data_IF_378629886249
#
_entry.id   IF_378629886249
#
_cell.length_a   1.000
_cell.length_b   1.000
_cell.length_c   1.000
_cell.angle_alpha   90.00
_cell.angle_beta   90.00
_cell.angle_gamma   90.00
#
_symmetry.space_group_name_H-M   'P 1'
#
loop_
_entity.id
_entity.type
_entity.pdbx_description
1 polymer ?
#
# COMPACT_ATOMS: atom_id res chain seq x y z
N UNK A 1 31.35 53.30 15.07
CA UNK A 1 31.07 54.14 15.69
C UNK A 1 29.69 54.02 15.87
N UNK A 2 28.98 53.82 16.66
CA UNK A 2 27.15 54.39 17.23
C UNK A 2 26.64 53.72 15.93
N UNK A 3 25.85 52.08 16.61
CA UNK A 3 24.42 52.04 16.52
C UNK A 3 23.49 52.71 16.91
N UNK A 4 22.41 52.43 15.85
CA UNK A 4 21.25 53.27 16.00
C UNK A 4 19.56 52.06 16.52
N UNK A 5 19.53 52.30 17.39
CA UNK A 5 18.62 51.28 18.14
C UNK A 5 17.49 51.92 18.36
N UNK A 6 15.94 51.27 17.36
CA UNK A 6 15.24 51.83 17.56
C UNK A 6 13.88 50.35 18.46
N UNK A 7 13.23 50.40 19.05
CA UNK A 7 12.78 49.64 19.95
C UNK A 7 11.38 49.52 19.62
N UNK A 8 10.18 48.82 19.04
CA UNK A 8 9.05 48.89 18.96
C UNK A 8 8.24 48.40 20.33
N UNK A 9 7.41 49.19 20.96
CA UNK A 9 6.48 48.98 21.87
C UNK A 9 5.47 48.31 21.38
N UNK A 10 4.91 47.37 21.87
CA UNK A 10 3.54 46.11 22.01
C UNK A 10 3.43 46.65 23.63
N UNK A 11 1.97 47.05 24.05
CA UNK A 11 1.77 47.42 25.49
C UNK A 11 0.77 46.21 26.01
N UNK A 12 1.36 46.01 27.61
CA UNK A 12 0.27 45.44 28.38
C UNK A 12 -1.05 45.60 28.54
N UNK A 13 -2.08 45.16 28.59
CA UNK A 13 -3.66 45.28 29.41
C UNK A 13 -3.26 43.91 30.07
N UNK A 14 -3.57 44.33 31.07
CA UNK A 14 -3.95 43.33 32.44
C UNK A 14 -5.16 43.89 32.84
N UNK A 15 -6.19 43.29 33.46
CA UNK A 15 -7.31 43.01 34.55
C UNK A 15 -7.98 42.00 34.66
N UNK A 16 -7.88 41.49 35.88
CA UNK A 16 -7.75 40.33 37.08
C UNK A 16 -8.93 40.65 37.73
N UNK A 17 -9.81 39.41 38.11
CA UNK A 17 -10.86 39.19 38.90
C UNK A 17 -12.19 39.20 37.98
N UNK A 18 -13.38 37.92 38.55
CA UNK A 18 -14.04 37.94 39.37
C UNK A 18 -14.22 36.22 39.86
N UNK A 19 -13.64 35.88 40.90
CA UNK A 19 -14.17 33.77 41.14
C UNK A 19 -15.40 34.50 41.99
N UNK A 20 -16.40 33.83 41.80
CA UNK A 20 -18.00 33.90 42.70
C UNK A 20 -18.24 31.84 42.94
N UNK A 21 -17.89 31.32 44.15
CA UNK A 21 -18.33 30.55 44.13
C UNK A 21 -20.00 30.37 44.79
N UNK A 22 -20.57 29.50 44.73
CA UNK A 22 -22.27 29.48 44.94
C UNK A 22 -22.43 27.89 45.40
N UNK A 23 -22.51 27.62 46.84
CA UNK A 23 -23.07 26.62 46.78
C UNK A 23 -24.91 25.73 47.07
N UNK A 24 -24.94 24.75 47.39
CA UNK A 24 -26.36 24.10 47.89
C UNK A 24 -27.91 24.68 47.48
N UNK A 25 -28.44 23.55 46.97
CA UNK A 25 -30.12 23.86 47.86
C UNK A 25 -30.72 22.53 47.38
N UNK A 26 -30.77 21.48 47.99
CA UNK A 26 -32.29 20.58 47.92
C UNK A 26 -33.32 20.73 48.03
N UNK A 27 -33.57 20.45 46.75
CA UNK A 27 -35.27 19.05 47.42
C UNK A 27 -35.83 18.36 46.58
N UNK A 28 -36.07 17.54 47.29
CA UNK A 28 -36.46 15.88 46.61
C UNK A 28 -38.34 16.14 46.59
N UNK A 29 -39.23 14.87 45.81
CA UNK A 29 -40.49 14.61 45.88
C UNK A 29 -41.61 15.11 44.84
N UNK A 30 -41.55 14.74 44.29
CA UNK A 30 -43.31 14.31 43.64
C UNK A 30 -43.14 12.57 43.01
N UNK A 31 -43.88 12.01 44.27
CA UNK A 31 -44.14 10.76 43.37
C UNK A 31 -45.55 10.91 42.20
N UNK A 32 -44.91 9.83 41.03
CA UNK A 32 -46.54 9.05 40.41
C UNK A 32 -46.20 7.89 40.83
N UNK A 33 -47.42 7.19 41.45
CA UNK A 33 -47.69 5.81 41.48
C UNK A 33 -47.53 4.86 40.81
N UNK A 34 -47.03 4.14 39.97
CA UNK A 34 -47.14 3.22 38.96
C UNK A 34 -47.48 1.62 39.22
N UNK A 35 -48.20 1.09 39.55
CA UNK A 35 -48.81 -0.08 40.17
C UNK A 35 -48.15 -1.55 39.73
N UNK A 36 -47.31 -1.96 40.53
CA UNK A 36 -46.90 -3.44 40.42
C UNK A 36 -48.18 -4.26 40.30
N UNK A 37 -48.11 -4.93 38.82
CA UNK A 37 -48.64 -6.15 38.38
C UNK A 37 -47.56 -7.22 37.95
N UNK A 38 -47.68 -8.23 39.06
CA UNK A 38 -47.02 -9.67 39.32
C UNK A 38 -47.16 -10.39 37.87
N UNK A 39 -46.58 -11.15 37.67
CA UNK A 39 -46.73 -11.90 36.30
C UNK A 39 -45.74 -12.81 36.07
N UNK A 40 -46.15 -14.19 36.35
CA UNK A 40 -45.43 -15.68 36.29
C UNK A 40 -44.57 -15.47 36.32
N UNK A 41 -43.41 -16.25 36.44
CA UNK A 41 -42.11 -16.83 36.00
C UNK A 41 -42.33 -18.16 35.74
N UNK A 42 -42.61 -18.42 34.46
CA UNK A 42 -42.47 -19.82 33.53
C UNK A 42 -42.36 -19.43 32.30
N UNK A 43 -40.93 -19.81 31.40
CA UNK A 43 -40.61 -20.14 30.00
C UNK A 43 -39.29 -19.87 30.25
N UNK A 44 -38.27 -20.82 30.05
CA UNK A 44 -36.86 -21.43 29.84
C UNK A 44 -36.94 -21.16 28.32
N UNK A 45 -37.21 -20.15 27.28
CA UNK A 45 -36.33 -20.31 26.45
C UNK A 45 -34.92 -20.63 26.33
N UNK A 46 -34.74 -21.80 26.06
CA UNK A 46 -33.69 -22.34 25.68
C UNK A 46 -33.62 -21.81 23.81
N UNK A 47 -32.82 -20.74 23.46
CA UNK A 47 -32.22 -20.39 22.34
C UNK A 47 -31.39 -21.45 21.88
N UNK A 48 -31.59 -22.60 21.43
CA UNK A 48 -30.79 -23.26 20.92
C UNK A 48 -30.32 -22.45 19.49
N UNK A 49 -29.27 -22.22 19.98
CA UNK A 49 -28.07 -21.66 18.73
C UNK A 49 -27.78 -22.99 18.04
N UNK A 50 -28.81 -23.54 16.81
CA UNK A 50 -28.24 -24.50 15.70
C UNK A 50 -26.89 -23.52 14.81
N UNK A 51 -26.22 -23.45 15.32
CA UNK A 51 -24.47 -23.45 14.08
C UNK A 51 -25.06 -24.06 13.09
N UNK A 52 -25.84 -23.62 12.28
CA UNK A 52 -25.68 -24.13 10.93
C UNK A 52 -24.79 -23.18 10.32
N UNK A 53 -23.36 -24.15 9.79
CA UNK A 53 -22.40 -23.10 9.76
C UNK A 53 -23.02 -22.70 8.22
N UNK A 54 -23.12 -21.77 8.02
CA UNK A 54 -23.94 -21.05 6.81
C UNK A 54 -22.57 -21.29 5.54
N UNK A 55 -23.10 -22.03 4.71
CA UNK A 55 -21.50 -22.33 3.08
C UNK A 55 -21.25 -20.98 3.00
N UNK A 56 -19.77 -20.79 3.37
CA UNK A 56 -19.36 -19.47 3.22
C UNK A 56 -20.19 -19.12 1.17
N UNK A 57 -20.40 -17.93 1.12
CA UNK A 57 -20.89 -17.70 -0.02
C UNK A 57 -19.74 -17.60 -1.29
N UNK A 58 -19.70 -18.43 -1.84
CA UNK A 58 -18.26 -18.15 -2.87
C UNK A 58 -18.50 -16.50 -3.23
N UNK A 59 -16.68 -16.29 -3.08
CA UNK A 59 -16.62 -14.47 -3.61
C UNK A 59 -17.11 -14.55 -4.84
N UNK A 60 -18.31 -13.26 -4.86
CA UNK A 60 -18.98 -13.21 -6.33
C UNK A 60 -17.75 -11.74 -6.99
N UNK A 61 -16.95 -12.47 -8.02
CA UNK A 61 -15.91 -11.87 -8.96
C UNK A 61 -15.64 -12.64 -9.87
N UNK A 62 -15.37 -11.89 -10.92
CA UNK A 62 -14.61 -12.07 -12.06
C UNK A 62 -13.26 -12.77 -12.08
N UNK A 63 -12.68 -12.43 -11.24
CA UNK A 63 -11.33 -12.94 -11.22
C UNK A 63 -11.03 -14.41 -10.95
N UNK A 64 -10.73 -15.45 -11.45
CA UNK A 64 -11.01 -17.09 -11.15
C UNK A 64 -10.34 -17.10 -10.69
N UNK A 65 -9.04 -16.83 -10.27
CA UNK A 65 -7.95 -16.94 -9.03
C UNK A 65 -8.17 -16.75 -7.81
N UNK A 66 -9.22 -15.52 -7.80
CA UNK A 66 -9.74 -15.65 -6.21
C UNK A 66 -10.72 -16.20 -5.72
N UNK A 67 -11.73 -17.65 -6.66
CA UNK A 67 -12.13 -18.47 -6.44
C UNK A 67 -11.72 -19.90 -5.68
N UNK A 68 -10.96 -19.88 -5.85
CA UNK A 68 -10.12 -20.91 -5.49
C UNK A 68 -8.69 -21.03 -5.47
N UNK A 69 -7.85 -20.81 -4.88
CA UNK A 69 -6.52 -20.94 -4.28
C UNK A 69 -6.06 -22.27 -3.94
N UNK A 70 -5.13 -22.73 -4.35
CA UNK A 70 -4.59 -24.39 -3.88
C UNK A 70 -3.81 -24.07 -2.89
N UNK A 71 -2.78 -24.72 -2.15
CA UNK A 71 -1.96 -25.26 -1.34
C UNK A 71 -0.63 -24.90 -2.64
N UNK A 72 0.33 -23.81 -1.93
CA UNK A 72 1.16 -23.74 -3.04
C UNK A 72 2.09 -22.61 -2.14
N UNK A 73 3.67 -23.35 -2.36
CA UNK A 73 4.85 -22.19 -1.59
C UNK A 73 5.95 -22.03 -2.59
N UNK A 74 6.44 -21.14 -2.47
CA UNK A 74 8.10 -20.91 -3.39
C UNK A 74 8.91 -20.51 -2.71
N UNK A 75 10.12 -20.19 -3.02
CA UNK A 75 11.64 -19.59 -2.21
C UNK A 75 11.27 -18.23 -2.85
N UNK A 76 11.66 -17.07 -2.13
CA UNK A 76 11.92 -16.13 -1.98
C UNK A 76 12.83 -15.81 -3.22
N UNK A 77 12.77 -14.61 -3.97
CA UNK A 77 11.26 -13.89 -4.07
C UNK A 77 10.09 -14.33 -4.51
N UNK A 78 9.83 -15.65 -5.43
CA UNK A 78 8.99 -15.77 -5.49
C UNK A 78 8.76 -15.19 -7.01
N UNK A 79 8.11 -16.04 -8.16
CA UNK A 79 7.47 -15.32 -9.61
C UNK A 79 6.00 -15.72 -9.58
N UNK A 80 5.67 -14.83 -10.00
CA UNK A 80 4.29 -15.27 -10.89
C UNK A 80 4.58 -16.06 -12.01
N UNK A 81 5.87 -16.04 -12.76
CA UNK A 81 5.78 -17.25 -13.63
C UNK A 81 4.98 -18.45 -12.65
N UNK A 82 5.86 -18.95 -11.83
CA UNK A 82 4.93 -20.13 -10.71
C UNK A 82 3.83 -20.11 -9.99
N UNK A 83 2.79 -19.08 -9.79
CA UNK A 83 1.64 -19.11 -8.96
C UNK A 83 0.93 -19.77 -10.12
N UNK A 84 -0.06 -20.67 -9.18
CA UNK A 84 -1.15 -21.64 -9.62
C UNK A 84 -2.13 -21.30 -8.82
N UNK A 85 -3.21 -20.33 -8.84
CA UNK A 85 -3.45 -20.07 -10.22
C UNK A 85 -2.60 -18.65 -10.89
N UNK A 86 -2.93 -18.11 -11.82
CA UNK A 86 -1.99 -17.00 -12.32
C UNK A 86 -2.80 -15.98 -11.41
N UNK A 87 -2.05 -14.49 -11.21
CA UNK A 87 -2.58 -13.35 -11.10
C UNK A 87 -2.92 -12.44 -12.02
N UNK A 88 -3.57 -11.33 -11.78
CA UNK A 88 -4.70 -10.70 -13.34
C UNK A 88 -3.68 -9.54 -12.80
N UNK A 89 -2.82 -9.51 -14.29
CA UNK A 89 -1.80 -7.64 -13.92
C UNK A 89 -2.55 -6.65 -14.97
N UNK A 90 -3.67 -6.77 -15.61
CA UNK A 90 -3.77 -5.78 -16.33
C UNK A 90 -5.76 -5.66 -17.11
N UNK A 91 -6.07 -6.60 -16.37
CA UNK A 91 -7.32 -6.51 -16.56
C UNK A 91 -7.99 -6.34 -15.39
N UNK A 92 -9.41 -5.09 -14.98
CA UNK A 92 -10.16 -4.60 -14.49
C UNK A 92 -11.43 -5.21 -14.16
N UNK A 93 -12.28 -5.49 -12.82
CA UNK A 93 -13.23 -5.87 -12.45
C UNK A 93 -14.33 -4.90 -12.96
N UNK A 94 -15.53 -5.24 -13.76
CA UNK A 94 -16.49 -4.08 -14.21
C UNK A 94 -17.71 -4.68 -13.35
N UNK A 95 -19.01 -4.23 -13.27
CA UNK A 95 -20.33 -4.89 -13.18
C UNK A 95 -21.15 -4.63 -14.01
N UNK A 96 -22.09 -5.23 -14.46
CA UNK A 96 -23.25 -5.68 -15.18
C UNK A 96 -24.35 -4.62 -14.52
N UNK A 97 -25.42 -4.61 -15.32
CA UNK A 97 -26.62 -3.70 -14.73
C UNK A 97 -27.28 -4.92 -13.90
N UNK A 98 -27.03 -6.21 -13.89
CA UNK A 98 -27.56 -7.29 -13.16
C UNK A 98 -27.10 -7.13 -11.83
N UNK A 99 -25.60 -7.02 -11.94
CA UNK A 99 -24.29 -7.11 -10.87
C UNK A 99 -23.59 -8.62 -11.10
N UNK A 100 -23.62 -8.88 -12.07
CA UNK A 100 -22.90 -9.98 -12.50
C UNK A 100 -21.12 -8.90 -13.11
N UNK A 101 -20.35 -9.24 -12.52
CA UNK A 101 -18.59 -9.27 -12.94
C UNK A 101 -18.50 -9.50 -13.87
N UNK A 102 -17.35 -8.88 -14.62
CA UNK A 102 -16.90 -8.82 -16.14
C UNK A 102 -15.45 -8.47 -16.35
N UNK A 103 -14.28 -9.12 -16.31
CA UNK A 103 -13.10 -8.27 -17.20
C UNK A 103 -13.14 -7.59 -18.41
N UNK A 104 -12.24 -6.54 -17.95
CA UNK A 104 -11.82 -5.52 -18.94
C UNK A 104 -10.45 -5.21 -19.47
N UNK A 105 -10.03 -4.99 -20.21
CA UNK A 105 -8.90 -4.44 -20.09
C UNK A 105 -8.72 -3.34 -19.79
N UNK A 106 -7.74 -2.65 -19.03
CA UNK A 106 -7.15 -1.05 -18.76
C UNK A 106 -6.85 -0.59 -20.07
N UNK A 107 -7.58 0.28 -20.24
CA UNK A 107 -7.36 1.22 -20.98
C UNK A 107 -6.70 2.35 -20.59
N UNK A 108 -5.60 3.24 -20.95
CA UNK A 108 -4.90 4.26 -20.84
C UNK A 108 -5.52 5.64 -21.29
N UNK A 109 -5.73 6.47 -20.27
CA UNK A 109 -6.00 7.94 -21.16
C UNK A 109 -4.83 9.27 -20.59
N UNK A 110 -3.54 8.42 -21.51
CA UNK A 110 -2.72 9.75 -21.55
C UNK A 110 -2.12 10.32 -20.39
N UNK A 111 -2.78 10.07 -19.05
CA UNK A 111 -1.93 10.75 -17.61
C UNK A 111 -0.93 10.60 -17.23
N UNK A 112 0.16 9.72 -18.05
CA UNK A 112 1.15 10.04 -17.38
C UNK A 112 2.55 9.92 -19.02
N UNK A 113 1.92 11.12 -20.19
CA UNK A 113 2.37 10.54 -21.23
C UNK A 113 3.74 11.19 -21.17
N UNK A 114 4.66 10.58 -21.78
CA UNK A 114 6.20 10.81 -21.94
C UNK A 114 6.82 10.67 -20.33
N UNK A 115 6.16 10.57 -19.32
CA UNK A 115 6.93 10.59 -18.19
C UNK A 115 8.06 9.13 -18.42
N UNK A 116 8.93 9.63 -17.38
CA UNK A 116 9.79 8.43 -17.32
C UNK A 116 9.95 7.92 -15.83
N UNK A 117 9.76 6.90 -15.73
CA UNK A 117 9.71 6.23 -14.28
C UNK A 117 10.75 4.83 -13.97
N UNK A 118 10.96 5.02 -12.52
CA UNK A 118 11.63 3.49 -12.54
C UNK A 118 10.82 3.28 -11.23
N UNK A 119 10.40 1.81 -11.27
CA UNK A 119 9.82 0.96 -10.55
C UNK A 119 10.49 0.02 -9.92
N UNK A 120 10.91 0.11 -8.39
CA UNK A 120 11.88 -1.47 -7.97
C UNK A 120 10.99 -2.42 -7.49
N UNK A 121 10.97 -3.64 -7.89
CA UNK A 121 10.29 -5.26 -7.49
C UNK A 121 9.19 -4.79 -8.75
N UNK A 122 9.31 -4.25 -10.22
CA UNK A 122 8.14 -4.19 -10.68
C UNK A 122 8.34 -5.59 -12.21
N UNK A 123 8.83 -6.05 -11.83
CA UNK A 123 9.07 -7.76 -12.45
C UNK A 123 7.83 -8.29 -12.15
N UNK A 124 7.04 -8.48 -10.79
CA UNK A 124 5.99 -9.23 -10.67
C UNK A 124 4.93 -8.36 -9.53
N UNK A 125 3.91 -9.00 -9.60
CA UNK A 125 2.64 -8.52 -8.69
C UNK A 125 2.47 -7.56 -8.61
N UNK A 126 2.01 -6.62 -7.60
CA UNK A 126 1.77 -4.81 -7.94
C UNK A 126 2.98 -4.41 -8.65
N UNK A 127 3.97 -4.49 -8.20
CA UNK A 127 5.29 -3.75 -9.45
C UNK A 127 4.72 -4.17 -11.16
N UNK A 128 4.89 -5.35 -11.06
CA UNK A 128 3.89 -5.75 -12.74
C UNK A 128 2.63 -4.62 -13.49
N UNK A 129 1.43 -4.78 -12.51
CA UNK A 129 0.36 -4.28 -12.56
C UNK A 129 1.05 -2.17 -12.68
N UNK A 130 1.25 -2.27 -12.10
CA UNK A 130 2.08 -0.30 -12.01
C UNK A 130 3.00 -0.34 -13.29
N UNK A 131 3.45 -1.01 -13.52
CA UNK A 131 4.29 -1.20 -14.75
C UNK A 131 3.91 -0.68 -15.97
N UNK A 132 2.95 -2.21 -15.99
CA UNK A 132 2.00 -1.94 -17.40
C UNK A 132 0.50 -0.88 -17.15
N UNK A 133 -0.25 -0.41 -16.11
CA UNK A 133 -0.53 0.62 -16.04
C UNK A 133 0.11 1.88 -16.83
N UNK A 134 1.21 2.26 -16.43
CA UNK A 134 1.92 3.58 -16.33
C UNK A 134 2.52 3.47 -17.61
N UNK A 135 2.65 2.20 -18.47
CA UNK A 135 2.74 1.93 -19.99
C UNK A 135 2.09 2.64 -20.64
N UNK A 136 0.23 1.86 -20.35
CA UNK A 136 -0.95 1.84 -20.81
C UNK A 136 -1.09 3.55 -20.61
N UNK A 137 -0.69 4.83 -19.32
CA UNK A 137 -0.48 5.60 -19.46
C UNK A 137 0.48 6.57 -20.23
N UNK A 138 1.15 6.43 -20.60
CA UNK A 138 2.21 6.83 -21.83
C UNK A 138 3.30 6.61 -21.35
N UNK A 139 4.02 6.26 -20.45
CA UNK A 139 5.36 6.64 -19.73
C UNK A 139 6.14 5.58 -20.31
N UNK A 140 7.49 5.62 -20.21
CA UNK A 140 8.61 4.69 -20.11
C UNK A 140 8.84 4.44 -18.96
N UNK A 141 9.19 3.10 -18.76
CA UNK A 141 9.43 2.86 -17.52
C UNK A 141 10.96 1.88 -17.39
N UNK A 142 11.32 1.92 -16.21
CA UNK A 142 12.43 1.02 -15.66
C UNK A 142 12.12 0.00 -14.59
N UNK A 143 12.24 -1.00 -15.06
CA UNK A 143 12.39 -2.09 -13.90
C UNK A 143 13.00 -2.64 -13.25
N UNK A 144 13.22 -2.72 -11.87
CA UNK A 144 14.62 -3.39 -11.15
C UNK A 144 13.86 -4.54 -10.36
N UNK A 145 14.75 -5.50 -10.51
CA UNK A 145 14.25 -6.71 -10.18
C UNK A 145 15.79 -7.59 -9.73
N UNK A 146 15.61 -8.79 -9.27
CA UNK A 146 16.59 -9.95 -8.54
C UNK A 146 16.63 -10.60 -9.91
N UNK A 147 17.85 -11.02 -10.23
CA UNK A 147 18.04 -12.05 -11.37
C UNK A 147 17.22 -13.38 -11.14
N UNK A 148 16.59 -13.96 -10.24
CA UNK A 148 16.00 -14.93 -10.19
C UNK A 148 14.78 -14.85 -10.32
N UNK A 149 14.39 -13.49 -11.18
CA UNK A 149 13.04 -12.81 -11.32
C UNK A 149 13.28 -12.59 -12.95
N UNK A 150 13.93 -12.69 -13.85
CA UNK A 150 14.38 -12.24 -15.12
C UNK A 150 13.48 -12.97 -16.00
N UNK A 151 12.69 -14.63 -16.19
CA UNK A 151 11.67 -13.92 -16.92
C UNK A 151 10.32 -13.72 -16.82
N UNK A 152 10.18 -13.62 -15.38
CA UNK A 152 9.03 -12.07 -15.11
C UNK A 152 9.39 -10.92 -15.91
N UNK A 153 10.60 -10.55 -15.67
CA UNK A 153 10.60 -9.14 -16.23
C UNK A 153 10.89 -9.02 -17.28
N UNK A 154 11.37 -9.96 -18.17
CA UNK A 154 10.91 -10.28 -20.17
C UNK A 154 9.84 -10.58 -20.34
N UNK A 155 8.81 -11.18 -19.93
CA UNK A 155 7.57 -11.16 -19.93
C UNK A 155 6.95 -9.89 -20.14
N UNK A 156 7.04 -9.30 -18.89
CA UNK A 156 6.59 -7.44 -18.71
C UNK A 156 7.11 -7.28 -19.66
N UNK A 157 8.40 -6.99 -19.94
CA UNK A 157 8.72 -6.38 -21.50
C UNK A 157 8.35 -6.51 -22.47
N UNK A 158 8.15 -7.87 -22.78
CA UNK A 158 7.47 -8.07 -24.03
C UNK A 158 6.30 -7.49 -24.48
N UNK A 159 5.85 -8.05 -23.02
CA UNK A 159 3.69 -7.67 -22.69
C UNK A 159 4.07 -6.38 -22.78
N UNK A 160 4.69 -5.37 -22.37
CA UNK A 160 4.11 -3.74 -22.57
C UNK A 160 4.60 -3.70 -24.00
N UNK A 161 5.85 -4.33 -24.65
CA UNK A 161 6.10 -3.39 -25.88
C UNK A 161 5.50 -3.72 -27.08
N UNK A 162 4.85 -5.08 -26.76
CA UNK A 162 3.66 -5.53 -27.91
C UNK A 162 2.22 -4.70 -27.77
N UNK A 163 1.80 -4.56 -26.45
CA UNK A 163 0.59 -3.86 -26.34
C UNK A 163 0.31 -2.36 -25.84
N UNK A 164 1.71 -1.53 -25.86
CA UNK A 164 1.78 0.01 -25.75
C UNK A 164 2.97 0.36 -26.97
N UNK A 165 2.06 0.43 -28.07
CA UNK A 165 2.74 1.07 -29.60
C UNK A 165 3.81 2.16 -28.84
N UNK A 166 5.20 2.30 -29.13
CA UNK A 166 6.29 2.96 -29.13
C UNK A 166 6.40 3.63 -27.31
N UNK A 167 6.04 2.70 -26.57
CA UNK A 167 6.84 2.72 -24.89
C UNK A 167 7.55 1.53 -24.53
N UNK A 168 8.63 1.78 -23.66
CA UNK A 168 9.58 0.75 -23.41
C UNK A 168 9.48 0.44 -22.13
N UNK A 169 10.36 -1.08 -21.71
CA UNK A 169 10.78 -1.57 -20.86
C UNK A 169 12.43 -1.42 -20.53
N UNK A 170 12.79 -0.98 -19.54
CA UNK A 170 14.36 -0.72 -19.39
C UNK A 170 14.68 -1.62 -18.02
N UNK A 171 14.81 -3.05 -18.07
CA UNK A 171 15.31 -3.85 -17.52
C UNK A 171 16.71 -3.68 -16.80
N UNK A 172 16.91 -4.02 -15.22
CA UNK A 172 17.77 -3.88 -14.43
C UNK A 172 18.08 -5.04 -13.41
N UNK A 173 18.75 -5.45 -13.46
CA UNK A 173 18.78 -6.35 -12.48
C UNK A 173 20.09 -6.01 -11.35
N UNK A 174 19.29 -6.14 -10.39
CA UNK A 174 20.11 -5.60 -9.45
C UNK A 174 19.42 -5.73 -7.43
N UNK A 175 20.50 -6.12 -6.52
CA UNK A 175 20.03 -6.54 -5.61
C UNK A 175 19.98 -5.02 -4.73
N UNK A 176 19.07 -4.57 -4.57
CA UNK A 176 18.65 -3.46 -3.27
C UNK A 176 19.46 -3.15 -1.93
N UNK A 177 19.49 -4.86 -1.73
CA UNK A 177 20.13 -4.33 -0.22
C UNK A 177 22.01 -4.47 -1.15
N UNK A 178 22.62 -4.37 -1.67
CA UNK A 178 23.61 -4.20 -1.80
C UNK A 178 24.24 -2.79 -2.17
N UNK A 179 25.59 -2.31 -1.74
CA UNK A 179 25.93 -1.06 -1.13
C UNK A 179 25.99 -0.26 -2.84
N UNK A 180 25.78 0.93 -3.18
CA UNK A 180 25.47 1.57 -4.25
C UNK A 180 24.92 0.65 -5.63
N UNK A 181 23.72 -0.04 -5.09
CA UNK A 181 23.00 -0.36 -5.86
C UNK A 181 21.58 0.79 -6.51
N UNK A 182 21.41 1.45 -5.57
CA UNK A 182 20.39 2.49 -6.01
C UNK A 182 21.18 3.67 -6.80
N UNK A 183 22.61 4.14 -6.83
CA UNK A 183 22.85 4.93 -7.04
C UNK A 183 23.37 4.39 -8.80
N UNK A 184 23.50 3.54 -8.96
CA UNK A 184 23.69 2.68 -10.02
C UNK A 184 22.88 2.51 -10.90
N UNK A 185 21.55 2.11 -10.06
CA UNK A 185 19.91 2.08 -10.91
C UNK A 185 19.76 3.46 -11.40
N UNK A 186 19.70 4.74 -10.59
CA UNK A 186 19.20 6.11 -11.15
C UNK A 186 19.87 6.36 -12.27
N UNK A 187 21.67 6.17 -12.13
CA UNK A 187 22.44 6.68 -13.43
C UNK A 187 21.94 5.80 -14.77
N UNK A 188 21.84 4.35 -14.40
CA UNK A 188 21.55 3.22 -15.69
C UNK A 188 19.99 4.08 -16.21
N UNK A 189 19.35 4.60 -15.26
CA UNK A 189 18.10 5.06 -16.19
C UNK A 189 18.11 6.08 -16.91
N UNK A 190 18.99 7.59 -16.26
CA UNK A 190 19.30 8.68 -16.82
C UNK A 190 20.01 8.50 -18.08
N UNK A 191 20.87 7.57 -18.15
CA UNK A 191 21.83 7.40 -19.38
C UNK A 191 20.65 6.78 -20.42
N UNK A 192 19.87 5.74 -20.18
CA UNK A 192 18.37 5.62 -21.23
C UNK A 192 17.86 6.70 -21.66
N UNK A 193 17.12 7.24 -20.44
CA UNK A 193 15.69 7.97 -21.10
C UNK A 193 16.26 9.68 -20.72
N UNK A 194 17.70 9.94 -20.00
CA UNK A 194 17.96 11.24 -19.67
C UNK A 194 17.22 12.01 -18.88
N UNK A 195 16.41 11.81 -18.10
CA UNK A 195 15.55 12.13 -16.85
C UNK A 195 15.01 11.10 -15.89
N UNK A 196 14.36 11.49 -15.07
CA UNK A 196 13.25 10.84 -14.19
C UNK A 196 12.37 11.72 -13.72
N UNK A 197 11.10 11.34 -13.78
CA UNK A 197 9.71 12.07 -13.53
C UNK A 197 9.28 11.49 -12.19
N UNK A 198 9.15 10.01 -12.57
CA UNK A 198 8.00 9.53 -11.39
C UNK A 198 9.25 8.62 -10.33
N UNK A 199 9.38 8.10 -9.34
CA UNK A 199 10.03 6.64 -8.86
C UNK A 199 8.86 6.36 -7.72
N UNK A 200 8.56 4.74 -8.22
CA UNK A 200 8.23 4.26 -7.31
C UNK A 200 9.36 3.08 -6.33
N UNK A 201 8.88 3.19 -5.09
CA UNK A 201 9.37 2.49 -4.29
C UNK A 201 8.72 1.50 -3.70
N UNK A 202 8.90 0.39 -4.60
CA UNK A 202 7.67 -1.15 -4.26
C UNK A 202 8.25 -2.15 -3.88
N UNK A 203 9.72 -3.03 -3.97
CA UNK A 203 10.10 -3.67 -3.72
C UNK A 203 10.12 -3.90 -2.31
N UNK A 204 10.15 -4.90 -1.71
CA UNK A 204 10.19 -5.52 -0.40
C UNK A 204 10.45 -6.85 0.27
N UNK A 205 10.83 -7.09 0.94
CA UNK A 205 11.05 -8.58 1.33
C UNK A 205 10.03 -8.91 3.09
N UNK A 206 9.85 -10.04 2.94
CA UNK A 206 8.78 -10.57 3.94
C UNK A 206 8.65 -11.88 4.62
N UNK A 207 9.16 -12.10 6.21
CA UNK A 207 9.55 -13.07 5.89
C UNK A 207 8.52 -13.62 7.62
N UNK A 208 8.06 -15.13 7.83
CA UNK A 208 7.14 -14.75 8.86
C UNK A 208 8.03 -15.76 10.28
N UNK A 209 7.94 -15.17 11.36
CA UNK A 209 8.64 -15.69 12.60
C UNK A 209 7.03 -15.48 13.57
N UNK A 210 7.05 -16.60 14.31
CA UNK A 210 5.66 -16.84 14.94
C UNK A 210 5.99 -16.40 16.49
N UNK A 211 7.06 -16.23 16.60
CA UNK A 211 7.76 -15.96 17.87
C UNK A 211 8.89 -15.09 17.98
N UNK A 212 8.61 -13.64 18.99
CA UNK A 212 10.12 -12.99 18.90
C UNK A 212 11.34 -13.58 19.17
N UNK A 213 11.33 -14.57 20.07
CA UNK A 213 12.43 -15.36 20.91
C UNK A 213 13.17 -16.11 19.76
N UNK A 214 12.53 -16.09 18.70
CA UNK A 214 13.23 -16.99 17.59
C UNK A 214 13.21 -16.14 16.44
N UNK A 215 13.31 -15.08 16.42
CA UNK A 215 13.30 -13.30 15.17
C UNK A 215 14.99 -13.59 15.12
N UNK A 216 15.60 -14.29 13.85
CA UNK A 216 16.82 -13.74 13.88
C UNK A 216 17.13 -12.56 13.43
N UNK A 217 18.12 -12.00 14.14
CA UNK A 217 18.80 -10.45 13.97
C UNK A 217 18.94 -10.35 12.27
N UNK A 218 19.72 -11.45 11.59
CA UNK A 218 20.17 -10.81 10.08
C UNK A 218 18.66 -10.90 9.43
N UNK A 219 18.00 -11.36 9.84
CA UNK A 219 16.75 -10.97 9.27
C UNK A 219 15.97 -9.48 8.89
N UNK A 220 15.75 -9.64 10.38
CA UNK A 220 15.51 -8.01 10.60
C UNK A 220 16.43 -7.01 9.84
N UNK A 221 17.97 -7.19 9.91
CA UNK A 221 18.73 -6.31 9.09
C UNK A 221 18.47 -5.81 7.66
N UNK A 222 18.42 -7.51 7.40
CA UNK A 222 17.92 -7.67 5.73
C UNK A 222 16.74 -6.75 5.33
N UNK A 223 15.53 -7.61 6.12
CA UNK A 223 14.33 -6.54 6.23
C UNK A 223 14.18 -5.26 6.13
N UNK A 224 14.82 -4.59 7.20
CA UNK A 224 15.10 -2.97 7.00
C UNK A 224 15.84 -2.55 6.13
N UNK A 225 17.23 -3.35 5.27
CA UNK A 225 18.58 -2.94 4.43
C UNK A 225 17.42 -2.46 3.46
N UNK A 226 16.69 -4.09 2.67
CA UNK A 226 15.68 -3.89 1.47
C UNK A 226 14.62 -2.90 1.71
N UNK A 227 13.56 -3.48 2.46
CA UNK A 227 12.19 -2.28 2.70
C UNK A 227 12.52 -0.88 3.03
N UNK A 228 13.33 -0.91 3.63
CA UNK A 228 13.46 1.23 4.10
C UNK A 228 14.78 1.79 4.09
N UNK A 229 16.32 1.28 4.06
CA UNK A 229 17.35 1.82 3.71
C UNK A 229 17.40 1.88 2.26
N UNK A 230 17.04 1.01 1.63
CA UNK A 230 17.40 0.73 0.08
C UNK A 230 16.34 2.42 -0.66
N UNK A 231 15.34 2.40 -0.26
CA UNK A 231 14.26 3.14 -0.14
C UNK A 231 14.59 4.44 0.11
N UNK A 232 15.23 4.97 1.31
CA UNK A 232 15.77 5.89 1.75
C UNK A 232 17.05 6.37 0.13
N UNK A 233 17.87 5.16 -0.01
CA UNK A 233 19.03 5.43 -1.35
C UNK A 233 18.04 5.73 -2.16
N UNK A 234 17.36 5.42 -2.51
CA UNK A 234 16.78 5.43 -4.14
C UNK A 234 16.09 6.76 -4.11
N UNK A 235 15.61 7.34 -3.03
CA UNK A 235 14.68 8.41 -3.32
C UNK A 235 16.06 10.07 -2.81
N UNK A 236 16.98 9.37 -2.53
CA UNK A 236 18.30 10.22 -2.01
C UNK A 236 19.13 10.52 -3.48
N UNK A 237 19.41 9.10 -4.34
CA UNK A 237 20.05 9.66 -5.49
C UNK A 237 19.12 9.92 -6.62
N UNK A 238 17.62 9.71 -6.91
CA UNK A 238 16.75 10.15 -7.22
C UNK A 238 16.62 11.43 -7.67
N UNK A 239 16.41 12.04 -6.23
CA UNK A 239 16.13 13.67 -6.04
C UNK A 239 16.98 14.66 -6.73
N UNK A 240 18.32 14.80 -6.65
CA UNK A 240 18.90 15.72 -8.10
C UNK A 240 18.06 15.35 -9.84
N UNK A 241 17.80 14.48 -10.25
CA UNK A 241 16.88 14.39 -11.27
C UNK A 241 15.38 14.78 -11.07
N UNK A 242 14.93 14.55 -10.09
CA UNK A 242 13.26 15.40 -9.56
C UNK A 242 13.15 16.77 -10.19
N UNK A 243 12.29 17.13 -10.62
CA UNK A 243 12.02 18.53 -10.91
C UNK A 243 10.69 18.68 -10.39
N UNK A 244 10.17 19.86 -10.63
CA UNK A 244 8.68 20.79 -10.03
C UNK A 244 7.86 19.66 -11.28
N UNK A 245 6.47 19.14 -10.24
CA UNK A 245 5.63 17.93 -10.97
C UNK A 245 6.08 16.30 -10.90
N UNK A 246 7.25 16.17 -10.61
CA UNK A 246 7.98 15.11 -9.98
C UNK A 246 6.97 14.40 -8.97
N UNK A 247 6.70 13.19 -9.20
CA UNK A 247 6.15 11.96 -7.88
C UNK A 247 7.19 11.11 -7.38
N UNK A 248 6.88 10.64 -6.03
CA UNK A 248 7.52 9.25 -5.49
C UNK A 248 6.54 8.84 -4.81
N UNK A 249 6.36 7.67 -5.15
CA UNK A 249 5.57 7.09 -4.46
C UNK A 249 5.94 5.37 -3.61
N UNK A 250 5.55 5.29 -2.42
CA UNK A 250 6.01 4.04 -1.92
C UNK A 250 5.17 3.09 -1.26
N UNK A 251 5.55 1.67 -1.18
CA UNK A 251 4.21 0.99 -1.18
C UNK A 251 4.71 0.30 0.27
N UNK A 252 3.89 0.91 1.33
CA UNK A 252 3.83 0.97 2.93
C UNK A 252 2.66 -0.97 2.48
N UNK A 253 2.07 -0.73 3.57
CA UNK A 253 1.08 -2.05 3.91
C UNK A 253 0.07 -1.80 4.96
N UNK A 254 -1.13 -1.99 4.80
CA UNK A 254 -2.51 -2.25 6.43
C UNK A 254 -1.19 -2.36 7.56
N UNK A 255 -0.11 -3.53 7.52
CA UNK A 255 0.16 -3.74 8.73
C UNK A 255 0.60 -2.75 9.50
N UNK A 256 1.51 -1.73 9.22
CA UNK A 256 1.91 -0.38 9.46
C UNK A 256 1.15 -0.11 10.21
N UNK A 257 -0.37 -0.57 10.43
CA UNK A 257 -1.69 0.51 11.32
C UNK A 257 -2.17 -0.43 12.06
N UNK A 258 -2.18 -2.14 11.65
CA UNK A 258 -2.83 -2.55 12.27
C UNK A 258 -2.19 -3.82 13.19
N UNK A 259 -0.51 -3.44 12.66
CA UNK A 259 0.16 -4.92 12.90
C UNK A 259 0.41 -6.11 12.75
N UNK A 260 0.90 -7.07 12.85
CA UNK A 260 0.95 -8.43 12.25
C UNK A 260 1.52 -9.23 13.12
N UNK A 261 1.24 -10.17 14.09
CA UNK A 261 2.19 -10.77 15.37
C UNK A 261 3.16 -12.05 14.37
N UNK A 262 2.77 -12.46 13.28
CA UNK A 262 3.69 -13.11 12.86
C UNK A 262 5.02 -12.21 11.57
N UNK A 263 5.06 -11.07 11.69
CA UNK A 263 6.00 -9.93 10.87
C UNK A 263 6.12 -9.00 11.31
N UNK A 264 6.74 -9.09 12.59
CA UNK A 264 7.27 -7.99 13.63
C UNK A 264 8.36 -6.96 12.61
N UNK A 265 9.48 -7.21 12.01
CA UNK A 265 10.20 -6.98 11.25
C UNK A 265 9.73 -6.44 10.20
N UNK A 266 8.90 -6.45 9.87
CA UNK A 266 8.12 -6.30 8.35
C UNK A 266 7.53 -5.05 8.33
N UNK A 267 6.16 -5.13 9.53
CA UNK A 267 5.40 -4.36 10.14
C UNK A 267 5.78 -2.75 10.59
N UNK A 268 7.23 -2.74 11.27
CA UNK A 268 8.10 -2.16 11.59
C UNK A 268 8.33 -1.07 10.13
N UNK A 269 9.56 -1.96 9.42
CA UNK A 269 9.44 -1.38 7.90
C UNK A 269 8.48 -1.08 7.34
N UNK A 270 7.41 -1.29 7.59
CA UNK A 270 6.21 -0.28 7.19
C UNK A 270 5.75 0.86 7.66
N UNK A 271 6.20 0.90 8.98
CA UNK A 271 6.29 1.69 9.68
C UNK A 271 6.50 2.95 9.38
N UNK A 272 7.86 2.22 9.27
CA UNK A 272 8.94 3.14 8.94
C UNK A 272 8.93 4.12 7.69
N UNK A 273 8.15 3.51 6.56
CA UNK A 273 7.68 3.81 5.16
C UNK A 273 6.88 4.98 5.00
N UNK A 274 5.85 5.16 6.09
CA UNK A 274 4.84 5.73 6.52
C UNK A 274 5.20 7.19 7.03
N UNK A 275 6.42 7.16 7.90
CA UNK A 275 7.14 8.02 8.33
C UNK A 275 7.70 8.87 7.73
N UNK A 276 8.70 8.37 6.95
CA UNK A 276 9.44 8.76 5.58
C UNK A 276 8.68 9.54 4.57
N UNK A 277 7.72 8.86 4.26
CA UNK A 277 6.94 9.13 3.32
C UNK A 277 6.52 10.77 3.59
N UNK A 278 6.11 11.03 4.82
CA UNK A 278 5.04 12.61 5.33
C UNK A 278 6.75 13.25 5.45
N UNK A 279 7.56 12.60 5.81
CA UNK A 279 8.86 13.32 6.28
C UNK A 279 9.13 14.12 4.79
N UNK A 280 9.86 13.22 4.26
CA UNK A 280 9.79 13.35 2.62
C UNK A 280 9.35 14.36 1.94
N UNK A 281 7.85 14.32 1.79
CA UNK A 281 6.92 14.88 0.99
C UNK A 281 7.21 16.21 1.78
N UNK A 282 7.25 16.64 3.10
CA UNK A 282 7.16 18.07 3.69
C UNK A 282 8.37 18.90 3.36
N UNK A 283 9.18 18.09 3.26
CA UNK A 283 10.78 18.58 2.91
C UNK A 283 10.92 18.94 1.32
N UNK A 284 10.28 18.10 0.57
CA UNK A 284 10.26 18.34 -1.02
C UNK A 284 9.32 19.37 -1.50
N UNK A 285 8.51 19.30 -0.41
CA UNK A 285 7.20 20.21 -1.01
C UNK A 285 7.50 21.44 -1.78
N UNK A 286 8.51 22.07 -1.38
CA UNK A 286 8.72 23.54 -1.75
C UNK A 286 9.56 23.42 -2.96
N UNK A 287 9.93 22.38 -3.59
CA UNK A 287 10.72 21.80 -4.60
C UNK A 287 9.62 21.30 -5.81
N UNK A 288 8.23 21.35 -5.16
CA UNK A 288 7.15 20.92 -6.14
C UNK A 288 6.99 19.44 -6.57
N UNK A 289 7.93 19.08 -5.56
CA UNK A 289 7.93 17.41 -5.74
C UNK A 289 7.28 16.94 -4.89
N UNK A 290 6.17 15.82 -5.28
CA UNK A 290 4.99 15.06 -4.55
C UNK A 290 5.39 13.81 -3.68
N UNK A 291 5.54 13.27 -2.57
CA UNK A 291 5.58 12.44 -1.99
C UNK A 291 4.46 11.23 -1.22
N UNK A 292 4.14 10.36 -1.68
CA UNK A 292 2.80 9.32 -1.09
C UNK A 292 3.02 8.54 -1.32
N UNK A 293 2.46 7.17 -0.39
CA UNK A 293 2.23 5.56 -0.07
C UNK A 293 0.90 5.50 -0.75
N UNK A 294 1.27 4.15 -0.96
CA UNK A 294 -0.01 3.36 -0.95
C UNK A 294 0.19 2.29 0.14
N UNK A 295 -0.96 1.61 0.85
CA UNK A 295 -1.28 0.52 1.69
C UNK A 295 -1.79 -0.23 1.41
N UNK A 296 -1.06 -1.32 0.91
CA UNK A 296 -1.61 -2.28 0.12
C UNK A 296 -2.55 -3.27 1.32
N UNK A 297 -3.45 -3.91 1.35
CA UNK A 297 -4.07 -4.73 2.01
C UNK A 297 -3.87 -6.56 1.92
N UNK A 298 -4.40 -7.46 1.42
CA UNK A 298 -3.58 -8.78 1.01
C UNK A 298 -4.41 -8.46 -0.25
N UNK A 299 -3.34 -8.83 -1.01
CA UNK A 299 -3.04 -8.67 -2.87
C UNK A 299 -2.93 -10.48 -2.86
N UNK A 300 -2.93 -11.04 -3.72
CA UNK A 300 -2.30 -12.02 -4.69
C UNK A 300 -1.15 -12.10 -5.38
N UNK A 301 -0.12 -12.09 -4.81
CA UNK A 301 1.14 -11.95 -5.53
C UNK A 301 1.94 -12.98 -5.00
N UNK A 302 3.16 -12.89 -5.72
CA UNK A 302 4.49 -14.12 -5.55
C UNK A 302 4.95 -14.14 -4.27
N UNK A 303 5.04 -12.61 -3.57
CA UNK A 303 5.44 -12.91 -2.59
C UNK A 303 4.82 -13.56 -1.11
N UNK A 304 3.16 -13.62 -1.85
CA UNK A 304 2.48 -14.31 -0.44
C UNK A 304 3.03 -15.83 -0.30
N UNK A 305 2.95 -16.72 -1.35
CA UNK A 305 3.35 -18.50 -1.37
C UNK A 305 5.14 -18.34 -1.11
N UNK A 306 5.63 -17.58 -0.93
CA UNK A 306 7.29 -17.19 -0.82
C UNK A 306 7.30 -16.90 0.39
N UNK A 307 6.88 -16.46 1.15
CA UNK A 307 6.69 -16.27 2.02
C UNK A 307 6.10 -17.08 3.31
N UNK A 308 4.65 -17.95 3.15
CA UNK A 308 4.23 -18.47 3.98
C UNK A 308 3.73 -20.04 3.70
N UNK A 309 3.78 -20.96 4.62
CA UNK A 309 3.55 -22.16 4.21
C UNK A 309 2.71 -22.63 3.43
N UNK A 310 2.81 -23.65 2.40
CA UNK A 310 1.71 -24.08 1.61
C UNK A 310 0.31 -23.76 1.73
N UNK A 311 0.24 -24.89 3.18
CA UNK A 311 -1.43 -24.80 4.05
C UNK A 311 -1.93 -23.70 4.25
N UNK A 312 -1.29 -22.44 4.44
CA UNK A 312 -1.90 -21.55 4.89
C UNK A 312 -2.19 -20.44 3.06
N UNK A 313 -1.80 -20.80 2.05
CA UNK A 313 -1.84 -20.56 1.22
C UNK A 313 -3.58 -21.11 0.60
N UNK A 314 -3.80 -22.43 1.01
CA UNK A 314 -5.07 -22.84 0.32
C UNK A 314 -6.39 -22.13 1.20
N UNK A 315 -7.17 -21.58 0.27
CA UNK A 315 -8.16 -20.98 0.58
C UNK A 315 -7.68 -19.70 0.61
N UNK A 316 -6.84 -19.08 0.59
CA UNK A 316 -6.48 -17.83 1.51
C UNK A 316 -7.36 -16.38 0.93
N UNK A 317 -7.45 -15.70 2.28
CA UNK A 317 -8.62 -14.72 2.20
C UNK A 317 -10.07 -14.91 1.45
N UNK A 318 -10.44 -16.36 1.32
CA UNK A 318 -11.34 -16.81 0.72
C UNK A 318 -12.29 -16.56 1.46
N UNK A 319 -13.90 -15.43 1.78
CA UNK A 319 -14.68 -15.64 2.87
C UNK A 319 -14.27 -14.34 3.68
N UNK A 320 -12.71 -14.27 4.05
CA UNK A 320 -12.46 -13.31 5.03
C UNK A 320 -12.47 -11.67 5.28
N UNK A 321 -12.92 -11.24 3.89
CA UNK A 321 -12.60 -10.02 3.54
C UNK A 321 -13.67 -9.47 3.48
N UNK A 322 -13.67 -7.66 4.28
CA UNK A 322 -14.86 -6.93 4.55
C UNK A 322 -15.61 -6.99 2.62
N UNK A 323 -14.90 -6.65 2.05
CA UNK A 323 -15.12 -6.29 0.23
C UNK A 323 -15.10 -7.11 -0.73
N UNK A 324 -16.04 -8.01 -1.25
CA UNK A 324 -15.63 -8.99 -1.61
C UNK A 324 -15.37 -10.46 -1.30
N UNK A 325 -14.93 -10.71 -0.15
CA UNK A 325 -14.98 -12.00 0.50
C UNK A 325 -13.84 -12.42 -0.08
N UNK A 326 -12.47 -11.41 -1.08
CA UNK A 326 -11.61 -12.34 -1.55
C UNK A 326 -10.10 -11.18 -1.24
N UNK A 327 -9.31 -11.64 -1.33
CA UNK A 327 -7.60 -11.03 -1.90
C UNK A 327 -7.96 -10.00 -2.86
N UNK A 328 -7.45 -9.15 -3.14
CA UNK A 328 -7.37 -8.73 -4.53
C UNK A 328 -6.10 -9.05 -5.49
N UNK A 329 -6.44 -8.73 -6.49
CA UNK A 329 -5.57 -9.10 -8.08
C UNK A 329 -4.97 -7.92 -7.87
N UNK A 330 -3.31 -8.20 -8.41
CA UNK A 330 -2.44 -6.82 -8.52
C UNK A 330 -3.06 -5.32 -9.56
N UNK A 331 -4.00 -5.96 -10.41
CA UNK A 331 -4.55 -5.05 -11.18
C UNK A 331 -5.44 -3.93 -10.54
N UNK A 332 -6.35 -4.64 -9.66
CA UNK A 332 -6.88 -3.79 -8.46
C UNK A 332 -6.57 -2.29 -8.12
N UNK A 333 -4.99 -2.20 -7.74
CA UNK A 333 -4.16 -1.31 -7.07
C UNK A 333 -4.01 -0.68 -7.92
N UNK A 334 -3.30 -0.58 -9.16
CA UNK A 334 -2.73 -0.43 -10.00
C UNK A 334 -2.97 1.45 -10.14
N UNK A 335 -4.45 1.75 -9.95
CA UNK A 335 -4.67 2.86 -10.46
C UNK A 335 -4.49 3.92 -9.37
N UNK A 336 -4.34 3.48 -8.10
CA UNK A 336 -4.21 4.15 -6.72
C UNK A 336 -2.34 4.90 -7.53
N UNK A 337 -1.61 3.92 -7.65
CA UNK A 337 -0.55 4.47 -8.36
C UNK A 337 -0.84 5.59 -9.54
N UNK A 338 -1.54 5.34 -10.44
CA UNK A 338 -1.87 6.60 -11.59
C UNK A 338 -2.13 7.41 -11.25
N UNK A 339 -3.26 7.49 -10.41
CA UNK A 339 -3.75 8.38 -9.52
C UNK A 339 -2.24 9.32 -8.77
N UNK A 340 -1.76 8.59 -8.11
CA UNK A 340 -0.78 9.24 -7.56
C UNK A 340 0.46 10.10 -8.18
N UNK A 341 0.74 9.48 -9.20
CA UNK A 341 1.78 9.84 -10.14
C UNK A 341 1.51 10.85 -11.06
N UNK A 342 -0.03 10.93 -11.68
CA UNK A 342 -0.62 12.07 -12.56
C UNK A 342 -1.13 13.23 -12.26
N UNK A 343 -1.67 13.93 -13.19
CA UNK A 343 -2.72 14.90 -12.78
C UNK A 343 -3.61 14.82 -11.58
N UNK A 344 -4.41 13.80 -11.72
CA UNK A 344 -5.11 14.32 -10.41
C UNK A 344 -4.84 13.96 -8.79
N UNK A 345 -3.52 13.99 -8.43
CA UNK A 345 -2.40 13.89 -7.28
C UNK A 345 -2.11 14.85 -7.08
N UNK A 346 -2.32 15.88 -8.17
CA UNK A 346 -1.57 17.20 -8.03
C UNK A 346 -1.68 17.81 -6.50
N UNK A 347 -2.69 17.79 -5.75
CA UNK A 347 -2.90 18.47 -4.03
C UNK A 347 -2.50 17.04 -3.83
N UNK A 348 -1.79 16.13 -3.65
CA UNK A 348 -1.52 15.05 -2.52
C UNK A 348 -0.47 14.93 -2.12
N UNK A 349 0.53 15.29 -1.35
CA UNK A 349 1.28 15.25 -0.85
C UNK A 349 1.43 14.57 0.38
N UNK A 350 2.44 13.48 1.31
CA UNK A 350 2.62 13.18 2.50
C UNK A 350 1.18 12.10 2.90
N UNK A 351 0.33 11.50 1.30
CA UNK A 351 -0.67 10.82 1.58
C UNK A 351 -0.83 9.45 1.87
N UNK A 352 -1.37 8.66 2.33
CA UNK A 352 -1.07 7.37 2.35
C UNK A 352 -3.00 6.69 1.62
N UNK A 353 -2.71 6.49 0.69
CA UNK A 353 -3.98 5.45 -0.10
C UNK A 353 -4.20 4.57 0.88
N UNK A 354 -5.27 4.22 1.68
CA UNK A 354 -5.67 2.79 1.70
C UNK A 354 -5.85 2.21 0.74
N UNK A 355 -5.61 0.45 -0.19
CA UNK A 355 -6.41 -0.33 -0.89
C UNK A 355 -6.75 -1.47 -0.16
N UNK A 356 -7.23 -2.01 0.69
CA UNK A 356 -7.25 -2.87 1.56
C UNK A 356 -8.95 -3.43 1.53
N UNK A 357 -9.65 -3.46 0.95
CA UNK A 357 -11.06 -4.17 1.09
C UNK A 357 -11.84 -3.95 2.26
N UNK A 358 -11.59 -2.78 2.75
CA UNK A 358 -12.46 -2.60 4.09
C UNK A 358 -12.03 -2.47 5.12
N UNK A 359 -11.04 -3.45 5.57
CA UNK A 359 -10.16 -3.45 6.58
C UNK A 359 -9.56 -1.58 7.45
N UNK A 360 -10.46 -2.29 8.44
CA UNK A 360 -10.64 -0.69 9.36
C UNK A 360 -9.44 -0.84 10.12
N UNK A 361 -8.28 0.50 9.49
CA UNK A 361 -6.94 0.20 10.05
C UNK A 361 -6.83 1.58 10.78
N UNK A 362 -7.43 2.41 11.00
CA UNK A 362 -7.41 3.67 11.66
C UNK A 362 -7.34 4.93 10.76
N UNK A 363 -7.57 6.02 10.78
CA UNK A 363 -6.81 7.39 9.85
C UNK A 363 -5.89 7.41 9.57
N UNK A 364 -6.03 7.68 7.92
CA UNK A 364 -4.74 7.91 7.38
C UNK A 364 -3.93 9.68 7.93
#
# INVERSE_FOLDING_TARGET
MQTIKTRMLWGRNSIIRDVRAGAYSSRSSILRQATLTTLPLTSTFRLSFSTSMSKQQEPITAYHASKHIPAQSQSLPGTDADMGPPAEHAKQEYWDENGKPYLKEYQGTGKLENKKVIITGGDSGIGRSVAIFFAREGADVTVVYLPEEQKDAEWLKSHVESTCSGRSIHLIQANLEDSGAPAKIVKSHINKFGRLDILVNNASKQIMCKEISKLDVQQVEGTFKLNIISMIQMAKEAEPYLRRGSAIINTTSVTAYQGSPSLIDYSSTKGAIVSFTRSLAVQLAPKGIRVNAVAPGPFYTPLQPASRPAEQMEGWEIGSLPLHGRAGQPAEIAEAYVLLAGPGGNYMTGSVIHVNAGQHIGGS
#
